data_IF_047426784209
#
_entry.id   IF_047426784209
#
_cell.length_a   1.000
_cell.length_b   1.000
_cell.length_c   1.000
_cell.angle_alpha   90.00
_cell.angle_beta   90.00
_cell.angle_gamma   90.00
#
_symmetry.space_group_name_H-M   'P 1'
#
loop_
_entity.id
_entity.type
_entity.pdbx_description
1 polymer ?
#
# COMPACT_ATOMS: atom_id res chain seq x y z
N UNK A 1 24.59 0.48 9.48
CA UNK A 1 24.83 1.01 8.41
C UNK A 1 25.11 0.03 7.61
N UNK A 2 24.01 -0.34 6.55
CA UNK A 2 23.47 -1.50 5.96
C UNK A 2 24.96 -1.58 4.43
N UNK A 3 25.77 -3.08 4.55
CA UNK A 3 26.55 -3.26 3.06
C UNK A 3 26.35 -2.53 2.13
N UNK A 4 26.86 -1.25 1.85
CA UNK A 4 26.32 -0.81 0.22
C UNK A 4 26.53 -1.97 -0.77
N UNK A 5 27.50 -2.80 -0.66
CA UNK A 5 28.22 -3.80 -1.80
C UNK A 5 27.36 -4.92 -1.34
N UNK A 6 25.99 -5.04 -0.36
CA UNK A 6 25.57 -5.92 -0.93
C UNK A 6 24.85 -6.79 -1.98
N UNK A 7 25.47 -7.64 -2.58
CA UNK A 7 24.54 -8.14 -3.58
C UNK A 7 23.24 -8.04 -3.95
N UNK A 8 22.62 -7.10 -5.21
CA UNK A 8 21.26 -6.94 -4.84
C UNK A 8 20.59 -7.87 -5.53
N UNK A 9 20.81 -8.95 -5.40
CA UNK A 9 20.08 -10.45 -5.65
C UNK A 9 20.75 -12.05 -5.64
N UNK A 10 19.84 -13.24 -5.99
CA UNK A 10 20.79 -14.10 -5.69
C UNK A 10 21.35 -14.39 -7.03
N UNK A 11 21.90 -13.67 -7.99
CA UNK A 11 22.69 -13.76 -8.67
C UNK A 11 24.34 -13.48 -9.00
N UNK A 12 24.76 -12.70 -7.57
CA UNK A 12 26.11 -11.80 -7.10
C UNK A 12 26.05 -10.71 -8.29
N UNK A 13 25.30 -9.94 -8.43
CA UNK A 13 24.83 -8.84 -9.01
C UNK A 13 25.30 -7.64 -8.80
N UNK A 14 26.75 -7.00 -8.33
CA UNK A 14 27.29 -5.36 -7.86
C UNK A 14 26.25 -4.37 -8.71
N UNK A 15 25.71 -3.29 -8.46
CA UNK A 15 25.51 -2.09 -9.27
C UNK A 15 26.45 -1.15 -8.35
N UNK A 16 27.55 -0.72 -9.54
CA UNK A 16 28.20 -0.15 -9.40
C UNK A 16 28.07 1.37 -9.74
N UNK A 17 27.58 2.20 -8.50
CA UNK A 17 26.95 3.78 -9.20
C UNK A 17 28.32 4.61 -8.99
N UNK A 18 28.49 5.31 -9.57
CA UNK A 18 29.53 6.53 -9.28
C UNK A 18 29.18 7.95 -8.22
N UNK A 19 29.84 7.54 -7.45
CA UNK A 19 30.01 8.93 -6.52
C UNK A 19 29.18 10.24 -6.61
N UNK A 20 29.87 10.43 -7.61
CA UNK A 20 29.10 11.75 -8.07
C UNK A 20 27.68 11.86 -8.71
N UNK A 21 27.21 10.38 -9.21
CA UNK A 21 25.55 10.41 -9.46
C UNK A 21 25.26 9.68 -7.98
N UNK A 22 25.53 9.45 -7.48
CA UNK A 22 24.58 9.16 -5.67
C UNK A 22 24.59 10.10 -4.91
N UNK A 23 25.79 11.37 -5.01
CA UNK A 23 25.73 12.84 -4.48
C UNK A 23 24.48 13.82 -4.95
N UNK A 24 24.80 13.29 -6.52
CA UNK A 24 23.41 14.36 -6.88
C UNK A 24 21.84 13.50 -6.61
N UNK A 25 21.94 12.73 -6.77
CA UNK A 25 20.65 11.42 -6.53
C UNK A 25 20.12 11.60 -5.21
N UNK A 26 20.85 11.92 -4.09
CA UNK A 26 20.79 11.99 -2.38
C UNK A 26 20.28 13.35 -2.87
N UNK A 27 21.05 14.61 -3.29
CA UNK A 27 20.26 16.46 -3.20
C UNK A 27 19.29 15.84 -3.86
N UNK A 28 19.13 15.42 -4.80
CA UNK A 28 17.69 15.57 -5.32
C UNK A 28 16.48 14.99 -4.66
N UNK A 29 16.84 14.10 -4.09
CA UNK A 29 15.83 13.31 -3.07
C UNK A 29 16.02 14.17 -1.77
N UNK A 30 16.65 14.92 -1.25
CA UNK A 30 16.49 16.01 -0.56
C UNK A 30 15.12 16.97 -0.45
N UNK A 31 16.08 17.74 -1.73
CA UNK A 31 14.96 18.47 -2.49
C UNK A 31 13.83 17.65 -2.57
N UNK A 32 12.79 16.83 -2.86
CA UNK A 32 11.50 16.28 -3.01
C UNK A 32 11.37 16.33 -1.56
N UNK A 33 12.17 15.87 -0.49
CA UNK A 33 11.45 15.58 0.94
C UNK A 33 11.33 16.88 0.93
N UNK A 34 11.70 17.83 0.96
CA UNK A 34 11.51 19.23 1.86
C UNK A 34 10.62 19.76 1.16
N UNK A 35 10.37 20.14 -0.44
CA UNK A 35 9.27 20.87 -1.51
C UNK A 35 8.38 19.75 -1.59
N UNK A 36 8.11 18.61 -1.60
CA UNK A 36 6.77 18.09 -2.21
C UNK A 36 6.39 17.04 -1.03
N UNK A 37 7.00 16.01 -0.13
CA UNK A 37 7.21 15.15 0.58
C UNK A 37 6.96 15.82 1.81
N UNK A 38 7.04 16.74 2.40
CA UNK A 38 6.85 17.52 3.72
C UNK A 38 5.69 18.39 3.61
N UNK A 39 5.69 18.66 2.46
CA UNK A 39 4.22 19.43 2.26
C UNK A 39 3.39 19.51 3.12
N UNK A 40 2.95 20.80 4.43
CA UNK A 40 2.00 20.53 4.68
C UNK A 40 0.52 20.32 4.08
N UNK A 41 0.38 20.71 2.68
CA UNK A 41 -1.05 20.80 2.01
C UNK A 41 -1.16 19.02 1.59
N UNK A 42 -0.49 18.40 1.64
CA UNK A 42 -0.29 16.76 1.70
C UNK A 42 -0.88 16.37 2.56
N UNK A 43 -0.09 17.14 3.82
CA UNK A 43 -0.38 16.17 5.23
C UNK A 43 -1.71 15.92 5.85
N UNK A 44 -2.67 16.21 5.04
CA UNK A 44 -4.15 16.65 5.58
C UNK A 44 -4.64 15.31 4.64
N UNK A 45 -4.35 15.33 3.51
CA UNK A 45 -4.54 13.99 2.32
C UNK A 45 -3.91 12.80 2.91
N UNK A 46 -2.80 13.06 3.17
CA UNK A 46 -1.79 11.71 3.32
C UNK A 46 -2.74 10.65 5.01
N UNK A 47 -3.12 12.03 5.70
CA UNK A 47 -3.57 11.61 7.27
C UNK A 47 -5.05 10.48 6.72
N UNK A 48 -5.88 11.14 5.86
CA UNK A 48 -7.20 10.69 5.24
C UNK A 48 -6.70 9.22 4.86
N UNK A 49 -5.69 9.34 3.84
CA UNK A 49 -5.22 7.78 3.13
C UNK A 49 -4.60 6.78 4.20
N UNK A 50 -3.98 7.11 5.01
CA UNK A 50 -3.61 6.30 5.98
C UNK A 50 -5.08 6.08 6.96
N UNK A 51 -5.99 6.77 7.70
CA UNK A 51 -6.92 6.01 7.89
C UNK A 51 -7.57 5.28 7.34
N UNK A 52 -8.04 5.52 5.98
CA UNK A 52 -8.88 4.42 4.25
C UNK A 52 -8.03 3.50 5.17
N UNK A 53 -6.78 2.87 5.04
CA UNK A 53 -6.31 1.67 4.52
C UNK A 53 -6.16 1.22 6.04
N UNK A 54 -6.32 1.81 6.93
CA UNK A 54 -6.32 1.28 8.52
C UNK A 54 -7.58 0.65 8.78
N UNK A 55 -8.06 1.31 8.58
CA UNK A 55 -9.69 1.00 8.82
C UNK A 55 -10.14 0.02 7.86
N UNK A 56 -9.68 -0.06 6.66
CA UNK A 56 -10.01 -0.76 5.64
C UNK A 56 -9.34 -2.25 6.26
N UNK A 57 -8.22 -2.31 6.44
CA UNK A 57 -7.28 -3.51 6.98
C UNK A 57 -7.83 -4.03 8.53
N UNK A 58 -8.44 -3.21 9.14
CA UNK A 58 -8.53 -3.43 10.69
C UNK A 58 -10.16 -4.47 10.30
N UNK A 59 -10.97 -3.78 9.40
CA UNK A 59 -12.54 -4.83 9.08
C UNK A 59 -12.28 -5.66 8.37
N UNK A 60 -11.22 -6.07 7.52
CA UNK A 60 -10.95 -6.69 6.66
C UNK A 60 -10.41 -8.33 7.77
N UNK A 61 -9.62 -8.24 8.45
CA UNK A 61 -8.73 -8.67 9.26
C UNK A 61 -10.22 -9.40 10.49
N UNK A 62 -11.03 -8.46 11.27
CA UNK A 62 -11.87 -8.54 11.77
C UNK A 62 -13.12 -9.70 11.64
N UNK A 63 -13.11 -9.66 10.26
CA UNK A 63 -14.40 -10.74 8.92
C UNK A 63 -13.81 -11.10 7.60
N UNK A 64 -12.78 -11.71 7.78
CA UNK A 64 -11.89 -12.05 6.54
C UNK A 64 -12.70 -13.21 5.49
N UNK A 65 -13.31 -14.12 6.29
CA UNK A 65 -14.07 -15.36 5.89
C UNK A 65 -15.24 -14.42 4.86
N UNK A 66 -15.76 -13.56 5.11
CA UNK A 66 -16.81 -13.06 4.49
C UNK A 66 -16.81 -11.92 3.73
N UNK A 67 -15.63 -11.09 4.13
CA UNK A 67 -14.72 -9.35 3.17
C UNK A 67 -13.83 -9.79 2.50
N UNK A 68 -13.51 -10.96 2.56
CA UNK A 68 -11.97 -11.10 1.02
C UNK A 68 -12.81 -11.42 0.07
N UNK A 69 -12.02 -11.39 -1.51
CA UNK A 69 -12.62 -11.96 -2.14
C UNK A 69 -12.26 -13.47 -2.27
N UNK A 70 -13.34 -14.26 -2.54
CA UNK A 70 -13.02 -15.57 -3.07
C UNK A 70 -11.51 -15.93 -3.17
N UNK A 71 -10.61 -16.22 -4.58
CA UNK A 71 -9.66 -16.08 -4.62
C UNK A 71 -8.28 -15.72 -3.18
N UNK A 72 -8.37 -14.90 -2.56
CA UNK A 72 -7.74 -14.48 -0.94
C UNK A 72 -8.12 -15.39 -0.24
N UNK A 73 -9.23 -15.63 -0.05
CA UNK A 73 -9.51 -16.69 1.00
C UNK A 73 -9.19 -18.20 0.65
N UNK A 74 -9.39 -18.15 -0.64
CA UNK A 74 -8.08 -19.64 -0.76
C UNK A 74 -6.99 -20.01 -0.53
N UNK A 75 -6.01 -18.61 -1.14
CA UNK A 75 -4.74 -18.29 -0.45
C UNK A 75 -4.64 -18.29 0.83
N UNK A 76 -5.45 -17.57 1.66
CA UNK A 76 -5.58 -17.75 3.17
C UNK A 76 -5.83 -19.62 3.62
N UNK A 77 -6.62 -19.89 3.22
CA UNK A 77 -6.80 -21.32 3.68
C UNK A 77 -5.57 -22.27 3.49
N UNK A 78 -4.84 -21.72 2.42
CA UNK A 78 -3.67 -23.24 2.03
C UNK A 78 -2.36 -22.50 2.50
N UNK A 79 -1.85 -21.34 2.66
CA UNK A 79 -0.91 -20.43 3.18
C UNK A 79 -1.12 -19.56 4.99
N UNK A 80 -2.76 -19.75 5.52
CA UNK A 80 -2.82 -19.89 6.90
C UNK A 80 -2.40 -18.62 7.50
N UNK A 81 -2.04 -17.77 7.04
CA UNK A 81 -2.44 -15.73 7.01
C UNK A 81 -3.18 -14.56 6.77
N UNK A 82 -4.30 -14.81 7.30
CA UNK A 82 -5.41 -14.12 7.36
C UNK A 82 -5.25 -12.65 7.42
N UNK A 83 -4.25 -12.39 8.17
CA UNK A 83 -3.29 -10.91 8.27
C UNK A 83 -2.73 -10.54 6.88
N UNK A 84 -2.23 -11.70 6.09
CA UNK A 84 -1.13 -11.23 4.92
C UNK A 84 -1.94 -11.38 3.94
N UNK A 85 -3.21 -12.19 3.48
CA UNK A 85 -3.86 -12.18 2.72
C UNK A 85 -5.10 -10.94 2.51
N UNK A 86 -5.20 -10.41 3.70
CA UNK A 86 -5.97 -8.77 3.87
C UNK A 86 -5.01 -7.87 3.27
N UNK A 87 -3.84 -7.84 3.98
CA UNK A 87 -2.84 -6.70 3.34
C UNK A 87 -2.90 -6.55 1.53
N UNK A 88 -2.65 -8.51 1.14
CA UNK A 88 -2.13 -8.23 -0.18
C UNK A 88 -3.81 -7.84 -0.75
N UNK A 89 -4.92 -8.17 -0.29
CA UNK A 89 -5.90 -7.55 -0.63
C UNK A 89 -5.77 -5.73 -0.80
N UNK A 90 -5.75 -5.41 0.19
CA UNK A 90 -5.93 -4.18 0.49
C UNK A 90 -4.38 -3.62 -0.32
N UNK A 91 -3.46 -3.75 -0.40
CA UNK A 91 -2.29 -2.88 -1.22
C UNK A 91 -2.96 -3.53 -2.43
N UNK A 92 -3.35 -4.19 -3.67
CA UNK A 92 -4.13 -4.45 -4.79
C UNK A 92 -4.65 -3.73 -5.04
N UNK A 93 -5.54 -2.58 -4.12
CA UNK A 93 -6.44 -1.55 -4.61
C UNK A 93 -6.01 -0.51 -4.85
N UNK A 94 -6.64 -0.09 -6.04
CA UNK A 94 -5.96 1.91 -6.82
C UNK A 94 -6.93 2.46 -5.63
N UNK A 95 -6.59 4.14 -5.46
CA UNK A 95 -6.89 4.93 -4.44
C UNK A 95 -8.74 5.13 -4.26
N UNK A 96 -8.77 5.03 -5.88
CA UNK A 96 -10.04 5.08 -6.20
C UNK A 96 -10.64 4.09 -5.37
N UNK A 97 -10.54 2.66 -5.54
CA UNK A 97 -11.29 1.89 -5.09
C UNK A 97 -11.25 2.18 -3.73
N UNK A 98 -10.24 1.83 -3.49
CA UNK A 98 -9.84 2.26 -1.45
C UNK A 98 -10.91 3.21 -0.73
N UNK A 99 -11.03 3.90 -1.24
CA UNK A 99 -12.00 5.08 -1.13
C UNK A 99 -13.65 5.08 -1.08
N UNK A 100 -13.81 4.26 -2.69
CA UNK A 100 -15.25 3.95 -2.56
C UNK A 100 -15.62 2.53 -1.62
N UNK A 101 -14.78 1.51 -1.44
CA UNK A 101 -15.07 0.42 -0.38
C UNK A 101 -14.87 1.15 0.71
N UNK A 102 -14.00 2.10 1.35
CA UNK A 102 -14.35 2.87 2.58
C UNK A 102 -15.65 3.24 2.88
N UNK A 103 -16.09 4.06 1.79
CA UNK A 103 -17.41 4.74 2.13
C UNK A 103 -18.60 3.84 2.25
N UNK A 104 -18.21 2.90 1.44
CA UNK A 104 -19.57 1.37 1.22
C UNK A 104 -19.28 1.21 3.21
N UNK A 105 -18.30 0.41 3.04
CA UNK A 105 -18.01 0.14 4.64
C UNK A 105 -18.41 0.55 5.75
N UNK A 106 -18.20 2.40 5.47
CA UNK A 106 -18.08 2.77 6.71
C UNK A 106 -19.61 3.67 6.72
N UNK A 107 -20.39 3.08 5.92
CA UNK A 107 -22.28 3.51 5.70
C UNK A 107 -22.27 5.22 5.06
N UNK A 108 -20.64 5.83 4.82
CA UNK A 108 -21.20 6.96 4.72
C UNK A 108 -21.49 7.21 3.51
N UNK A 109 -21.42 6.37 2.13
CA UNK A 109 -22.20 6.34 0.92
C UNK A 109 -22.80 4.93 1.16
N UNK A 110 -23.83 4.55 0.79
CA UNK A 110 -24.37 3.09 0.99
C UNK A 110 -23.39 1.94 -0.19
N UNK A 111 -23.76 3.32 -1.30
CA UNK A 111 -23.38 2.53 -3.11
C UNK A 111 -25.07 1.96 -3.31
N UNK A 112 -24.98 2.04 -4.74
CA UNK A 112 -25.84 0.75 -5.35
C UNK A 112 -25.09 -0.98 -5.43
N UNK A 113 -26.13 -1.78 -4.83
CA UNK A 113 -25.73 -2.40 -4.58
C UNK A 113 -25.41 -3.45 -5.85
N UNK A 114 -26.17 -2.59 -6.87
CA UNK A 114 -25.41 -3.02 -8.44
C UNK A 114 -23.85 -2.50 -8.92
N UNK A 115 -23.45 -1.99 -8.46
CA UNK A 115 -22.14 -0.92 -8.39
C UNK A 115 -20.71 -2.28 -8.89
N UNK A 116 -20.21 -2.84 -9.66
CA UNK A 116 -19.16 -3.26 -10.05
C UNK A 116 -17.99 -2.75 -9.39
N UNK A 117 -17.38 -2.98 -8.97
CA UNK A 117 -15.87 -2.10 -8.00
C UNK A 117 -14.82 -2.63 -8.97
N UNK A 118 -15.10 -3.63 -9.63
CA UNK A 118 -13.89 -4.59 -10.08
C UNK A 118 -14.31 -4.62 -11.85
N UNK A 119 -13.90 -3.94 -12.72
CA UNK A 119 -14.01 -4.06 -14.30
C UNK A 119 -12.72 -4.21 -14.69
#
# INVERSE_FOLDING_TARGET
MADENAPLNGYNAYLHVPDERRFTCDLLKELIWFYVIDNPALASQQNGSRRIVADLLAWHVADYERLLPPDRQEEVADHGSPLRGCCDHISSLTERQALLLYHRMSGVSPGSITDRLFS
#
